data_IF_838595017852
#
_entry.id   IF_838595017852
#
_cell.length_a   1.000
_cell.length_b   1.000
_cell.length_c   1.000
_cell.angle_alpha   90.00
_cell.angle_beta   90.00
_cell.angle_gamma   90.00
#
_symmetry.space_group_name_H-M   'P 1'
#
loop_
_entity.id
_entity.type
_entity.pdbx_description
1 polymer ?
#
# COMPACT_ATOMS: atom_id res chain seq x y z
N UNK A 1 49.09 -13.27 -51.69
CA UNK A 1 49.79 -13.95 -50.74
C UNK A 1 48.94 -14.64 -49.45
N UNK A 2 48.54 -15.84 -49.44
CA UNK A 2 49.30 -17.69 -49.62
C UNK A 2 49.29 -17.93 -48.42
N UNK A 3 49.56 -19.21 -48.09
CA UNK A 3 50.48 -20.62 -47.75
C UNK A 3 50.96 -20.36 -46.17
N UNK A 4 50.72 -21.50 -45.19
CA UNK A 4 51.21 -22.51 -44.32
C UNK A 4 51.54 -23.67 -45.51
N UNK A 5 52.76 -24.16 -45.38
CA UNK A 5 53.04 -25.05 -44.34
C UNK A 5 54.34 -24.97 -43.22
N UNK A 6 54.97 -25.86 -42.66
CA UNK A 6 54.71 -27.27 -41.68
C UNK A 6 54.41 -27.23 -40.15
N UNK A 7 54.04 -28.11 -40.00
CA UNK A 7 54.69 -29.72 -39.81
C UNK A 7 56.03 -30.17 -39.35
N UNK A 8 56.10 -30.55 -38.12
CA UNK A 8 57.04 -31.76 -37.52
C UNK A 8 56.04 -32.68 -36.69
N UNK A 9 56.38 -33.91 -36.99
CA UNK A 9 56.03 -34.74 -36.08
C UNK A 9 56.57 -35.72 -35.29
N UNK A 10 56.61 -35.87 -34.20
CA UNK A 10 56.73 -37.49 -33.40
C UNK A 10 55.49 -37.75 -32.58
N UNK A 11 55.85 -38.86 -32.34
CA UNK A 11 55.15 -39.67 -31.68
C UNK A 11 55.75 -40.98 -30.80
N UNK A 12 55.67 -40.77 -29.74
CA UNK A 12 56.31 -42.43 -29.27
C UNK A 12 54.92 -42.70 -28.15
N UNK A 13 55.15 -43.72 -27.81
CA UNK A 13 53.69 -44.61 -27.26
C UNK A 13 53.76 -45.10 -25.82
N UNK A 14 52.94 -45.23 -24.97
CA UNK A 14 53.10 -46.45 -23.92
C UNK A 14 54.07 -46.45 -22.81
N UNK A 15 52.68 -45.97 -21.89
CA UNK A 15 53.16 -47.05 -20.27
C UNK A 15 51.70 -47.33 -19.59
N UNK A 16 51.34 -48.15 -19.02
CA UNK A 16 49.97 -47.64 -18.15
C UNK A 16 50.84 -48.60 -16.84
N UNK A 17 49.87 -47.94 -15.79
CA UNK A 17 49.56 -48.78 -14.44
C UNK A 17 49.18 -47.49 -13.88
N UNK A 18 47.95 -47.89 -12.75
CA UNK A 18 46.85 -47.04 -11.50
C UNK A 18 47.70 -46.92 -10.41
N UNK A 19 47.48 -45.64 -9.95
CA UNK A 19 47.34 -45.68 -8.60
C UNK A 19 46.00 -45.02 -8.01
N UNK A 20 44.80 -45.75 -7.78
CA UNK A 20 43.73 -45.45 -7.53
C UNK A 20 44.46 -44.60 -5.44
N UNK A 21 44.47 -43.35 -6.04
CA UNK A 21 44.75 -42.80 -4.52
C UNK A 21 43.12 -41.59 -3.89
N UNK A 22 42.15 -42.74 -4.13
CA UNK A 22 41.04 -41.59 -3.13
C UNK A 22 41.16 -41.63 -1.48
N UNK A 23 41.38 -40.23 -1.33
CA UNK A 23 41.31 -39.48 -0.54
C UNK A 23 40.11 -38.95 -0.50
N UNK A 24 39.08 -39.65 -0.09
CA UNK A 24 37.77 -39.07 -0.10
C UNK A 24 37.77 -38.60 1.79
N UNK A 25 38.26 -37.06 1.69
CA UNK A 25 38.01 -36.46 2.66
C UNK A 25 36.86 -36.40 3.17
N UNK A 26 36.71 -37.26 4.48
CA UNK A 26 35.40 -37.12 5.46
C UNK A 26 35.41 -36.14 6.04
N UNK A 27 34.46 -35.00 5.40
CA UNK A 27 34.30 -33.23 5.62
C UNK A 27 33.00 -33.77 6.35
N UNK A 28 33.15 -34.00 7.26
CA UNK A 28 31.64 -33.77 8.54
C UNK A 28 30.78 -32.91 7.71
N UNK A 29 29.66 -33.78 6.93
CA UNK A 29 28.66 -32.29 6.46
C UNK A 29 28.12 -31.26 7.27
N UNK A 30 28.25 -30.23 7.63
CA UNK A 30 28.12 -28.86 8.73
C UNK A 30 26.86 -29.04 7.74
N UNK A 31 25.35 -29.22 8.42
CA UNK A 31 24.08 -28.73 7.81
C UNK A 31 24.05 -27.17 7.80
N UNK A 32 23.43 -26.96 7.28
CA UNK A 32 22.98 -25.34 6.73
C UNK A 32 22.84 -24.41 8.07
N UNK A 33 23.52 -23.56 7.96
CA UNK A 33 23.91 -22.61 9.18
C UNK A 33 22.65 -21.79 9.16
N UNK A 34 21.87 -21.83 10.46
CA UNK A 34 20.34 -20.94 10.40
C UNK A 34 21.28 -19.46 10.78
N UNK A 35 20.97 -18.49 10.25
CA UNK A 35 21.47 -16.96 10.42
C UNK A 35 19.75 -16.27 9.63
N UNK A 36 19.91 -15.29 10.74
CA UNK A 36 18.94 -14.13 11.04
C UNK A 36 20.08 -13.16 10.55
N UNK A 37 19.54 -12.57 9.27
CA UNK A 37 20.23 -11.17 8.23
C UNK A 37 20.03 -9.90 9.49
N UNK A 38 20.98 -8.81 9.61
CA UNK A 38 20.41 -7.79 10.28
C UNK A 38 19.97 -6.86 9.41
N UNK A 39 18.75 -6.16 10.11
CA UNK A 39 18.02 -5.33 9.29
C UNK A 39 18.82 -4.16 8.76
N UNK A 40 18.10 -3.65 7.34
CA UNK A 40 18.59 -2.80 6.36
C UNK A 40 19.08 -1.57 7.39
N UNK A 41 19.80 -1.16 7.08
CA UNK A 41 20.45 0.27 7.56
C UNK A 41 19.77 1.41 7.08
N UNK A 42 19.32 1.99 8.28
CA UNK A 42 18.81 3.19 8.07
C UNK A 42 19.48 4.66 8.05
N UNK A 43 19.56 5.31 7.07
CA UNK A 43 20.61 6.48 6.67
C UNK A 43 20.52 7.52 8.23
N UNK A 44 21.99 7.96 8.06
CA UNK A 44 22.08 8.74 9.32
C UNK A 44 20.82 9.89 8.88
N UNK A 45 20.96 10.65 9.58
CA UNK A 45 20.31 12.44 9.56
C UNK A 45 21.30 13.23 8.70
N UNK A 46 21.02 13.99 7.67
CA UNK A 46 21.77 15.19 6.80
C UNK A 46 21.12 15.58 5.92
N UNK A 47 21.45 17.06 6.72
CA UNK A 47 20.46 18.09 6.33
C UNK A 47 19.66 19.07 6.58
N UNK A 48 19.10 20.09 7.52
CA UNK A 48 17.56 20.37 7.81
C UNK A 48 17.02 20.94 6.40
N UNK A 49 15.41 21.14 6.76
CA UNK A 49 14.79 21.40 5.95
C UNK A 49 14.89 22.90 5.47
N UNK A 50 14.84 23.13 4.23
CA UNK A 50 15.52 24.77 3.73
C UNK A 50 14.05 25.79 4.26
N UNK A 51 14.51 26.91 5.12
CA UNK A 51 13.25 27.82 5.28
C UNK A 51 12.30 28.04 3.96
N UNK A 52 12.89 28.05 2.73
CA UNK A 52 12.39 28.05 1.47
C UNK A 52 11.24 26.78 0.99
N UNK A 53 11.21 25.72 2.18
CA UNK A 53 10.84 24.58 1.55
C UNK A 53 9.99 24.22 2.92
N UNK A 54 8.73 23.46 2.62
CA UNK A 54 7.53 23.01 3.93
C UNK A 54 8.22 21.60 3.71
N UNK A 55 7.94 20.90 4.50
CA UNK A 55 7.65 19.80 4.80
C UNK A 55 6.25 20.05 5.23
N UNK A 56 5.62 18.55 5.31
CA UNK A 56 4.46 18.37 5.82
C UNK A 56 4.57 17.28 7.15
N UNK A 57 5.60 16.25 7.01
CA UNK A 57 5.37 15.67 8.14
C UNK A 57 6.92 16.41 9.22
N UNK A 58 6.61 16.65 10.12
CA UNK A 58 7.70 17.11 11.06
C UNK A 58 8.56 16.42 11.50
N UNK A 59 9.49 16.65 11.90
CA UNK A 59 10.75 15.65 12.56
C UNK A 59 10.15 15.04 13.81
N UNK A 60 10.09 13.62 13.79
CA UNK A 60 9.24 13.19 15.27
C UNK A 60 8.03 12.71 15.07
N UNK A 61 7.35 13.17 13.52
CA UNK A 61 6.14 12.79 13.48
C UNK A 61 6.56 11.00 12.47
N UNK A 62 5.25 10.87 12.31
CA UNK A 62 4.95 9.47 11.37
C UNK A 62 3.69 9.81 10.70
N UNK A 63 3.18 9.29 9.44
CA UNK A 63 2.01 9.23 8.35
C UNK A 63 1.75 7.44 8.61
N UNK A 64 0.57 6.74 8.94
CA UNK A 64 0.04 5.88 8.83
C UNK A 64 -1.15 5.53 8.11
N UNK A 65 -1.27 4.72 6.68
CA UNK A 65 -1.90 4.94 5.90
C UNK A 65 -2.69 4.10 4.72
N UNK A 66 -3.29 3.43 4.76
CA UNK A 66 -4.38 2.37 3.95
C UNK A 66 -4.80 2.79 2.76
N UNK A 67 -4.53 1.57 1.86
CA UNK A 67 -5.50 1.56 0.46
C UNK A 67 -5.77 0.44 -0.22
N UNK A 68 -6.41 0.47 -1.42
CA UNK A 68 -6.07 -0.73 -2.12
C UNK A 68 -4.73 -1.48 -2.58
N UNK A 69 -3.70 -0.53 -2.50
CA UNK A 69 -2.31 -1.03 -2.71
C UNK A 69 -1.38 -1.67 -1.58
N UNK A 70 -2.55 -1.95 -0.36
CA UNK A 70 -1.82 -2.04 0.76
C UNK A 70 -1.86 -1.13 1.75
N UNK A 71 -0.96 -1.27 2.92
CA UNK A 71 -0.26 -0.93 4.14
C UNK A 71 1.04 0.25 3.72
N UNK A 72 1.00 1.18 4.04
CA UNK A 72 2.81 2.03 4.56
C UNK A 72 2.40 3.00 5.23
N UNK A 73 3.79 2.88 6.10
CA UNK A 73 4.04 4.01 7.21
C UNK A 73 5.52 4.79 6.97
N UNK A 74 5.20 5.86 6.85
CA UNK A 74 6.04 6.87 6.74
C UNK A 74 6.52 7.75 7.72
N UNK A 75 7.94 7.70 8.28
CA UNK A 75 8.66 8.17 9.44
C UNK A 75 9.66 9.54 9.07
N UNK A 76 9.22 10.35 9.81
CA UNK A 76 9.96 12.18 9.34
C UNK A 76 10.95 11.72 10.63
N UNK A 77 12.81 11.89 9.89
CA UNK A 77 13.29 11.57 10.57
C UNK A 77 13.54 13.24 10.85
N UNK A 78 15.01 13.40 11.54
CA UNK A 78 15.74 14.90 11.73
C UNK A 78 15.98 15.54 10.17
N UNK A 79 15.58 16.71 10.13
CA UNK A 79 15.65 17.24 8.96
C UNK A 79 15.28 16.64 7.72
N UNK A 80 15.79 16.68 6.37
CA UNK A 80 15.90 15.46 5.20
C UNK A 80 15.14 14.04 5.42
N UNK A 81 15.51 13.91 6.87
CA UNK A 81 15.56 12.10 6.33
C UNK A 81 14.13 11.33 6.72
N UNK A 82 13.43 10.39 5.54
CA UNK A 82 12.76 9.77 5.36
C UNK A 82 12.95 8.01 5.58
N UNK A 83 11.52 7.48 6.34
CA UNK A 83 11.40 5.97 6.44
C UNK A 83 10.54 5.19 6.05
N UNK A 84 10.69 4.50 4.82
CA UNK A 84 8.89 3.98 4.51
C UNK A 84 8.69 2.95 5.12
N UNK A 85 7.83 2.39 5.67
CA UNK A 85 7.96 0.55 5.62
C UNK A 85 6.49 0.24 5.01
N UNK A 86 6.87 -0.83 4.29
CA UNK A 86 6.08 -0.84 3.09
C UNK A 86 6.45 -2.59 2.65
N UNK A 87 5.28 -3.07 2.50
CA UNK A 87 5.81 -4.78 1.77
C UNK A 87 6.60 -5.32 2.69
N UNK A 88 6.26 -5.44 3.72
CA UNK A 88 6.91 -5.49 4.91
C UNK A 88 8.68 -5.23 5.46
N UNK A 89 8.83 -4.31 5.00
CA UNK A 89 10.29 -3.81 4.68
C UNK A 89 10.19 -2.47 4.43
N UNK A 90 10.78 -2.04 5.96
CA UNK A 90 11.49 -1.15 5.98
C UNK A 90 12.89 -0.05 5.84
N UNK A 91 12.87 0.63 4.98
CA UNK A 91 13.91 1.23 4.61
C UNK A 91 14.01 2.93 4.32
N UNK A 92 15.19 3.34 4.33
CA UNK A 92 15.44 4.55 4.55
C UNK A 92 15.69 5.40 3.22
N UNK A 93 15.62 6.80 3.22
CA UNK A 93 16.23 8.14 2.52
C UNK A 93 16.77 9.08 2.95
N UNK A 94 17.48 10.11 1.92
CA UNK A 94 17.39 11.09 2.18
C UNK A 94 17.25 12.40 1.16
N UNK A 95 16.20 12.73 1.21
CA UNK A 95 15.12 13.75 0.57
C UNK A 95 16.19 14.79 -0.11
N UNK A 96 15.38 15.41 -0.70
CA UNK A 96 16.68 16.66 -1.83
C UNK A 96 15.64 17.85 -1.40
N UNK A 97 15.49 19.07 -0.62
CA UNK A 97 14.49 20.06 -1.42
C UNK A 97 14.43 20.37 -2.35
N UNK A 98 13.19 20.53 -2.78
CA UNK A 98 12.69 20.92 -4.23
C UNK A 98 12.58 22.43 -4.79
N UNK A 99 13.49 22.58 -5.60
CA UNK A 99 14.13 23.83 -6.14
C UNK A 99 13.34 24.59 -6.49
N UNK A 100 12.13 24.10 -7.88
CA UNK A 100 11.05 24.70 -7.82
C UNK A 100 9.45 24.14 -7.29
N UNK A 101 8.60 25.38 -7.23
CA UNK A 101 7.19 25.45 -6.51
C UNK A 101 6.47 24.63 -8.09
N UNK A 102 5.59 24.03 -7.90
CA UNK A 102 5.01 23.33 -8.94
C UNK A 102 3.59 24.38 -8.50
N UNK A 103 2.99 24.63 -9.78
CA UNK A 103 1.97 25.38 -10.08
C UNK A 103 0.55 25.18 -8.65
N UNK A 104 0.16 26.81 -8.38
CA UNK A 104 -0.67 26.44 -7.25
C UNK A 104 -0.30 26.07 -5.98
N UNK A 105 1.28 26.24 -5.79
CA UNK A 105 2.36 26.22 -4.55
C UNK A 105 2.74 27.63 -3.67
N UNK A 106 2.38 27.72 -2.76
CA UNK A 106 2.92 28.76 -1.90
C UNK A 106 4.30 28.52 -1.44
N UNK A 107 4.51 26.96 -1.08
CA UNK A 107 6.24 26.58 -0.95
C UNK A 107 6.86 25.83 -1.76
N UNK A 108 7.94 25.72 -1.40
CA UNK A 108 8.19 24.84 -1.85
C UNK A 108 8.70 23.42 -1.30
N UNK A 109 8.10 21.87 -1.48
CA UNK A 109 8.43 20.75 -1.09
C UNK A 109 9.48 19.88 -0.91
N UNK A 110 9.46 18.66 -0.44
CA UNK A 110 10.85 17.54 -0.56
C UNK A 110 10.55 16.88 -1.69
N UNK A 111 11.54 16.21 -2.01
CA UNK A 111 11.61 15.01 -3.06
C UNK A 111 12.81 13.63 -3.05
N UNK A 112 12.02 12.51 -3.41
CA UNK A 112 13.45 11.62 -3.79
C UNK A 112 13.19 11.35 -5.47
N UNK A 113 13.91 10.75 -6.06
CA UNK A 113 14.11 10.23 -7.42
C UNK A 113 15.41 9.53 -7.51
N UNK A 114 15.39 8.14 -7.70
CA UNK A 114 16.00 6.82 -8.50
C UNK A 114 16.14 5.63 -7.32
N UNK A 115 17.03 5.41 -6.84
CA UNK A 115 17.89 4.14 -6.41
C UNK A 115 18.29 4.46 -4.96
N UNK A 116 17.84 4.25 -3.70
CA UNK A 116 18.55 4.64 -2.60
C UNK A 116 19.69 3.57 -2.05
N UNK A 117 20.77 4.53 -1.42
CA UNK A 117 21.76 3.23 -1.10
C UNK A 117 22.19 2.46 -0.08
N UNK A 118 20.66 2.35 0.38
CA UNK A 118 20.66 1.12 1.57
C UNK A 118 19.59 0.60 1.22
N UNK A 119 18.67 0.72 0.10
CA UNK A 119 17.98 -0.67 -0.12
C UNK A 119 18.36 -1.66 -1.29
N UNK A 120 18.67 -2.68 -0.15
CA UNK A 120 18.68 -4.04 -1.12
C UNK A 120 17.20 -3.65 -1.76
N UNK A 121 17.36 -4.35 -3.13
CA UNK A 121 15.59 -4.90 -4.03
C UNK A 121 15.57 -5.75 -3.52
N UNK A 122 14.05 -5.94 -3.47
CA UNK A 122 13.07 -6.85 -2.39
C UNK A 122 11.62 -6.53 -3.34
N UNK A 123 10.77 -7.89 -3.68
CA UNK A 123 9.52 -7.65 -3.82
C UNK A 123 9.78 -7.05 -5.61
N UNK A 124 10.57 -7.06 -6.49
CA UNK A 124 10.74 -6.18 -7.70
C UNK A 124 11.43 -5.20 -7.31
N UNK A 125 11.21 -4.25 -6.34
CA UNK A 125 11.48 -2.92 -6.16
C UNK A 125 12.80 -2.24 -5.81
N UNK A 126 13.62 -1.58 -6.77
CA UNK A 126 14.54 -0.79 -6.76
C UNK A 126 14.98 0.35 -6.51
N UNK A 127 13.83 1.31 -6.94
CA UNK A 127 13.37 2.66 -6.83
C UNK A 127 12.91 3.22 -5.95
N UNK A 128 12.74 4.47 -5.59
CA UNK A 128 12.03 5.28 -5.15
C UNK A 128 11.60 6.51 -5.83
N UNK A 129 10.37 6.72 -5.90
CA UNK A 129 9.75 8.36 -6.57
C UNK A 129 9.30 8.76 -5.35
N UNK A 130 9.77 10.10 -4.78
CA UNK A 130 8.69 10.58 -3.58
C UNK A 130 8.48 11.62 -3.73
N UNK A 131 7.44 12.23 -3.43
CA UNK A 131 7.15 13.65 -3.49
C UNK A 131 6.59 14.37 -2.16
N UNK A 132 6.90 15.29 -1.29
CA UNK A 132 5.91 15.78 -0.22
C UNK A 132 5.69 17.26 -0.47
N UNK A 133 5.00 18.14 0.26
CA UNK A 133 4.60 19.64 0.21
C UNK A 133 3.47 19.86 0.23
N UNK A 134 2.75 21.03 0.55
CA UNK A 134 1.98 21.77 0.45
C UNK A 134 1.19 22.19 -0.98
N UNK A 135 0.29 21.97 -1.20
CA UNK A 135 -0.76 22.35 -1.81
C UNK A 135 -1.87 22.86 -2.10
N UNK A 136 -1.66 24.13 -2.59
CA UNK A 136 -3.46 25.12 -2.73
C UNK A 136 -4.03 24.98 -3.67
N UNK A 137 -5.58 24.76 -3.73
CA UNK A 137 -6.31 25.24 -4.54
C UNK A 137 -7.41 25.81 -4.08
N UNK A 138 -8.14 26.56 -5.70
CA UNK A 138 -9.74 27.96 -5.36
C UNK A 138 -10.48 26.36 -4.85
N UNK A 139 -10.81 25.30 -4.84
CA UNK A 139 -12.01 24.92 -4.70
C UNK A 139 -11.57 23.48 -4.18
N UNK A 140 -12.54 22.52 -3.82
CA UNK A 140 -12.67 20.97 -3.74
C UNK A 140 -12.61 20.42 -4.68
N UNK A 141 -13.47 20.81 -5.68
CA UNK A 141 -13.15 20.10 -6.93
C UNK A 141 -12.19 19.51 -7.34
N UNK A 142 -11.24 21.23 -7.73
CA UNK A 142 -10.07 20.86 -8.13
C UNK A 142 -9.16 20.23 -7.37
N UNK A 143 -9.27 19.79 -6.52
CA UNK A 143 -8.15 19.10 -5.59
C UNK A 143 -8.62 17.26 -5.81
N UNK A 144 -10.09 17.28 -5.87
CA UNK A 144 -10.55 16.06 -6.08
C UNK A 144 -9.95 15.50 -7.63
N UNK A 145 -9.96 16.22 -8.22
CA UNK A 145 -9.46 16.10 -9.83
C UNK A 145 -7.70 15.82 -9.84
N UNK A 146 -7.66 16.92 -9.63
CA UNK A 146 -5.86 16.10 -9.34
C UNK A 146 -5.41 14.86 -8.84
N UNK A 147 -6.35 14.70 -7.57
CA UNK A 147 -5.57 13.17 -7.14
C UNK A 147 -6.35 11.84 -8.43
N UNK A 148 -7.08 12.34 -9.39
CA UNK A 148 -7.71 11.52 -10.55
C UNK A 148 -6.96 11.24 -11.52
N UNK A 149 -6.42 12.50 -11.89
CA UNK A 149 -5.34 12.68 -12.81
C UNK A 149 -3.87 12.25 -12.49
N UNK A 150 -3.09 11.66 -11.37
CA UNK A 150 -2.10 11.66 -10.99
C UNK A 150 -2.29 9.96 -10.56
N UNK A 151 -3.53 9.38 -10.66
CA UNK A 151 -3.43 7.67 -10.87
C UNK A 151 -2.81 7.22 -9.68
N UNK A 152 -2.73 7.22 -8.71
CA UNK A 152 -2.13 7.00 -7.27
C UNK A 152 -3.77 6.19 -6.87
N UNK A 153 -3.31 5.48 -5.78
CA UNK A 153 -3.81 5.10 -4.70
C UNK A 153 -3.51 5.82 -3.47
N UNK A 154 -4.73 6.78 -3.44
CA UNK A 154 -4.91 7.51 -2.47
C UNK A 154 -5.94 7.46 -1.26
N UNK A 155 -5.42 7.84 -0.08
CA UNK A 155 -5.96 7.64 0.93
C UNK A 155 -5.75 9.13 1.91
N UNK A 156 -6.64 9.94 2.48
CA UNK A 156 -6.78 10.59 2.81
C UNK A 156 -7.84 11.43 4.08
N UNK A 157 -7.52 12.43 4.73
CA UNK A 157 -8.70 12.58 6.08
C UNK A 157 -9.22 14.22 5.63
N UNK A 158 -10.33 14.79 6.26
CA UNK A 158 -10.88 15.61 6.04
C UNK A 158 -10.37 17.13 6.21
N UNK A 159 -9.26 17.01 6.79
CA UNK A 159 -8.30 18.03 7.30
C UNK A 159 -7.68 18.60 5.56
N UNK A 160 -7.25 17.63 5.29
CA UNK A 160 -6.26 18.01 3.97
C UNK A 160 -4.88 17.17 3.74
N UNK A 161 -4.68 16.43 4.90
CA UNK A 161 -3.56 15.51 5.02
C UNK A 161 -4.10 14.57 3.89
N UNK A 162 -2.86 14.40 2.81
CA UNK A 162 -3.32 12.91 1.75
C UNK A 162 -2.50 12.28 1.67
N UNK A 163 -2.34 10.98 1.34
CA UNK A 163 -1.34 10.14 0.97
C UNK A 163 -1.58 8.88 -0.11
N UNK A 164 -0.75 9.27 -1.06
CA UNK A 164 -0.80 7.92 -2.51
C UNK A 164 0.69 7.48 -2.70
N UNK A 165 0.11 5.98 -3.29
CA UNK A 165 1.23 5.09 -3.74
C UNK A 165 0.79 4.63 -4.63
N UNK A 166 1.80 3.81 -5.54
CA UNK A 166 1.63 2.71 -6.73
C UNK A 166 3.14 1.83 -7.16
N UNK A 167 3.10 0.37 -7.36
CA UNK A 167 4.40 -0.18 -7.72
C UNK A 167 4.41 0.51 -9.10
N UNK A 168 5.31 0.68 -9.88
CA UNK A 168 5.31 1.22 -11.09
C UNK A 168 6.36 0.36 -11.68
N UNK A 169 6.53 -0.62 -11.93
CA UNK A 169 7.80 -1.52 -12.55
C UNK A 169 8.59 -1.60 -11.55
N UNK A 170 10.12 -1.47 -10.96
CA UNK A 170 10.97 -1.40 -10.32
C UNK A 170 10.95 -0.04 -9.17
N UNK A 171 10.14 0.62 -9.42
CA UNK A 171 9.64 2.24 -8.87
C UNK A 171 8.58 1.85 -7.79
N UNK A 172 9.18 2.57 -6.67
CA UNK A 172 7.80 2.49 -5.71
C UNK A 172 7.48 4.04 -6.05
N UNK A 173 6.58 4.62 -6.05
CA UNK A 173 5.68 5.85 -6.06
C UNK A 173 4.81 6.32 -4.95
N UNK A 174 5.76 7.31 -4.31
CA UNK A 174 5.08 7.53 -2.93
C UNK A 174 4.52 9.28 -2.91
N UNK A 175 3.69 9.69 -2.81
CA UNK A 175 3.55 11.04 -2.65
C UNK A 175 2.80 11.46 -1.37
N UNK A 176 2.83 12.69 -0.74
CA UNK A 176 2.74 13.27 0.84
C UNK A 176 2.28 14.58 0.42
N UNK A 177 1.09 15.19 0.97
CA UNK A 177 0.87 16.51 0.36
C UNK A 177 -0.21 16.64 1.98
N UNK A 178 -0.24 18.12 1.95
CA UNK A 178 -1.01 18.66 2.86
C UNK A 178 -1.77 19.72 1.82
N UNK A 179 -2.98 19.35 1.29
CA UNK A 179 -3.88 20.28 0.48
C UNK A 179 -4.20 21.50 1.66
N UNK A 180 -4.19 22.88 0.98
CA UNK A 180 -5.98 23.72 1.14
C UNK A 180 -6.21 24.24 0.07
N UNK A 181 -7.90 24.75 0.75
CA UNK A 181 -8.78 25.54 -0.09
C UNK A 181 -8.66 26.86 0.52
N UNK A 182 -8.50 27.44 -0.38
CA UNK A 182 -8.45 29.20 -0.40
C UNK A 182 -7.19 29.68 0.75
N UNK A 183 -6.07 29.01 0.79
CA UNK A 183 -5.12 29.27 1.91
C UNK A 183 -5.21 28.72 3.34
N UNK A 184 -6.27 28.26 3.34
CA UNK A 184 -6.77 27.07 4.97
C UNK A 184 -6.69 25.59 4.34
N UNK A 185 -6.61 25.02 5.77
CA UNK A 185 -6.74 23.46 5.78
C UNK A 185 -7.99 22.89 5.66
N UNK A 186 -8.99 22.16 4.69
CA UNK A 186 -10.51 22.41 4.76
C UNK A 186 -10.74 21.55 6.14
N UNK A 187 -12.12 21.60 6.36
CA UNK A 187 -12.66 21.16 7.20
C UNK A 187 -13.52 19.22 7.29
N UNK A 188 -13.64 19.36 5.94
CA UNK A 188 -14.80 18.22 5.29
C UNK A 188 -13.64 17.87 3.33
N UNK A 189 -13.58 16.64 3.11
CA UNK A 189 -13.00 16.56 1.82
C UNK A 189 -14.23 15.08 1.07
N UNK A 190 -14.63 15.40 0.08
CA UNK A 190 -15.36 14.30 -0.40
C UNK A 190 -15.19 12.79 -0.51
N UNK A 191 -15.36 12.02 -0.14
CA UNK A 191 -14.59 10.44 0.02
C UNK A 191 -13.64 10.32 1.41
N UNK A 192 -13.30 10.89 1.80
CA UNK A 192 -12.35 10.98 2.96
C UNK A 192 -12.75 10.09 3.58
N UNK A 193 -11.25 9.20 3.91
CA UNK A 193 -11.63 7.91 4.79
C UNK A 193 -9.98 7.99 6.32
N UNK A 194 -10.56 8.96 6.86
CA UNK A 194 -9.71 9.69 7.93
C UNK A 194 -9.46 8.37 9.11
N UNK A 195 -9.88 7.11 9.19
CA UNK A 195 -9.35 5.80 9.67
C UNK A 195 -9.34 4.80 8.58
N UNK A 196 -8.48 5.39 7.66
CA UNK A 196 -7.63 5.16 6.85
C UNK A 196 -6.21 5.90 6.72
N UNK A 197 -6.01 6.90 7.74
CA UNK A 197 -4.90 8.08 7.43
C UNK A 197 -4.71 8.80 8.79
N UNK A 198 -3.42 8.29 9.35
CA UNK A 198 -3.03 8.80 11.02
C UNK A 198 -1.71 8.94 10.92
N UNK A 199 -1.76 10.88 11.04
CA UNK A 199 -0.41 11.68 11.72
C UNK A 199 -0.63 11.27 12.88
N UNK A 200 1.15 11.51 13.61
CA UNK A 200 0.88 11.11 15.01
C UNK A 200 1.89 10.96 15.43
N UNK A 201 3.17 10.77 16.90
CA UNK A 201 4.36 11.11 17.17
C UNK A 201 4.94 9.60 16.54
N UNK A 202 6.02 9.46 16.10
CA UNK A 202 6.92 8.50 15.73
C UNK A 202 7.00 7.53 16.70
N UNK A 203 6.88 5.80 16.43
CA UNK A 203 7.25 5.06 16.82
C UNK A 203 7.88 3.73 15.69
N UNK A 204 9.10 4.06 16.39
CA UNK A 204 9.87 3.52 15.54
C UNK A 204 9.58 1.98 15.64
N UNK A 205 8.90 1.53 15.04
CA UNK A 205 9.32 -0.59 15.21
C UNK A 205 10.66 -0.80 14.74
N UNK A 206 10.99 -2.10 15.22
CA UNK A 206 12.46 -2.54 14.21
C UNK A 206 11.76 -3.33 13.65
N UNK A 207 12.43 -3.75 12.05
CA UNK A 207 11.99 -4.32 11.15
C UNK A 207 12.21 -5.61 11.59
N UNK A 208 11.57 -6.56 11.43
CA UNK A 208 10.92 -8.14 12.01
C UNK A 208 12.05 -9.26 11.03
N UNK A 209 12.92 -9.68 10.90
CA UNK A 209 13.77 -10.08 10.54
C UNK A 209 13.83 -11.59 10.85
N UNK A 210 13.41 -12.48 9.30
CA UNK A 210 13.62 -13.69 9.42
C UNK A 210 14.58 -14.72 9.43
N UNK A 211 15.10 -15.73 9.84
CA UNK A 211 16.45 -16.63 10.08
C UNK A 211 16.13 -17.17 8.09
N UNK A 212 17.23 -17.30 8.13
CA UNK A 212 17.27 -18.14 6.46
C UNK A 212 18.36 -19.30 6.49
N UNK A 213 18.35 -20.79 6.33
CA UNK A 213 19.10 -21.16 5.99
C UNK A 213 20.31 -21.34 4.93
N UNK A 214 22.20 -21.09 5.47
CA UNK A 214 22.86 -20.74 4.61
C UNK A 214 23.71 -22.10 4.75
N UNK A 215 24.12 -22.47 3.41
CA UNK A 215 24.40 -23.44 3.14
C UNK A 215 26.12 -23.52 2.60
N UNK A 216 26.80 -24.08 2.32
CA UNK A 216 28.43 -24.43 2.58
C UNK A 216 28.82 -24.23 1.11
N UNK A 217 28.27 -24.12 0.11
CA UNK A 217 28.12 -23.51 -1.17
C UNK A 217 27.81 -22.16 -1.33
N UNK A 218 27.34 -21.48 -0.35
CA UNK A 218 26.49 -20.29 -0.16
C UNK A 218 25.33 -20.16 -0.73
N UNK A 219 24.56 -20.86 -0.97
CA UNK A 219 22.77 -20.55 -1.67
C UNK A 219 22.28 -20.35 -0.40
N UNK A 220 21.01 -19.79 -0.12
CA UNK A 220 20.40 -19.44 1.06
C UNK A 220 18.69 -19.81 0.42
N UNK A 221 18.23 -20.56 1.28
CA UNK A 221 16.76 -20.98 2.13
C UNK A 221 15.69 -20.13 2.76
N UNK A 222 14.56 -19.94 2.96
CA UNK A 222 13.80 -19.24 3.80
C UNK A 222 14.32 -20.47 5.27
N UNK A 223 13.79 -19.80 6.60
CA UNK A 223 13.65 -21.40 7.51
C UNK A 223 12.14 -21.05 8.11
N UNK A 224 11.19 -21.40 7.64
CA UNK A 224 9.91 -21.96 7.79
C UNK A 224 9.22 -23.40 8.46
N UNK A 225 8.32 -23.25 8.77
CA UNK A 225 7.76 -24.80 9.63
C UNK A 225 8.34 -26.16 8.66
N UNK A 226 7.75 -26.14 7.19
CA UNK A 226 7.94 -26.95 5.91
C UNK A 226 9.88 -27.36 6.35
N UNK A 227 10.51 -25.95 6.05
CA UNK A 227 12.28 -26.13 6.09
C UNK A 227 12.62 -26.71 7.31
N UNK A 228 11.96 -26.44 8.02
CA UNK A 228 12.23 -26.29 9.97
C UNK A 228 12.30 -28.22 10.05
N UNK A 229 10.97 -29.10 9.27
CA UNK A 229 10.64 -30.10 9.46
C UNK A 229 12.00 -30.83 8.24
N UNK A 230 12.14 -30.58 7.38
CA UNK A 230 13.47 -31.25 6.64
C UNK A 230 14.43 -31.05 7.18
N UNK A 231 15.01 -30.41 8.11
CA UNK A 231 16.31 -29.85 8.59
C UNK A 231 16.30 -30.17 10.04
N UNK A 232 15.49 -30.71 10.58
CA UNK A 232 15.48 -31.18 12.00
C UNK A 232 15.34 -32.39 11.98
N UNK A 233 15.19 -33.46 11.14
CA UNK A 233 15.12 -34.65 10.29
C UNK A 233 16.55 -34.74 10.67
N UNK A 234 17.34 -34.61 11.51
CA UNK A 234 18.68 -34.74 11.64
C UNK A 234 19.16 -36.46 12.21
N UNK A 235 18.59 -37.41 11.49
CA UNK A 235 18.75 -39.01 11.64
C UNK A 235 18.17 -39.91 10.23
N UNK A 236 19.08 -40.51 9.88
CA UNK A 236 18.94 -40.70 8.38
C UNK A 236 18.19 -42.07 8.36
N UNK A 237 17.46 -42.22 7.31
CA UNK A 237 16.12 -43.22 6.71
C UNK A 237 17.17 -44.15 6.47
N UNK A 238 17.42 -45.06 7.32
CA UNK A 238 18.46 -46.63 7.00
C UNK A 238 16.84 -47.41 7.61
N UNK A 239 16.45 -48.84 6.68
CA UNK A 239 14.87 -49.58 6.97
C UNK A 239 15.39 -50.83 7.36
N UNK A 240 15.18 -50.38 9.16
CA UNK A 240 15.45 -51.66 10.28
C UNK A 240 14.29 -51.44 11.40
N UNK A 241 13.47 -52.10 11.50
CA UNK A 241 12.70 -52.47 12.64
C UNK A 241 13.24 -52.54 14.30
N UNK A 242 12.80 -51.31 15.13
CA UNK A 242 12.30 -52.12 16.29
C UNK A 242 12.41 -50.79 17.42
N UNK A 243 11.50 -51.07 18.43
CA UNK A 243 10.58 -50.08 19.09
C UNK A 243 11.79 -49.75 20.49
N UNK A 244 12.76 -48.48 20.54
CA UNK A 244 12.77 -48.34 21.77
C UNK A 244 12.95 -46.76 22.20
N UNK A 245 12.30 -46.52 22.95
CA UNK A 245 12.76 -44.99 23.76
C UNK A 245 13.17 -43.50 22.94
N UNK A 246 12.34 -42.54 23.13
CA UNK A 246 12.70 -41.07 22.94
C UNK A 246 13.71 -40.59 23.70
N UNK A 247 15.15 -40.48 23.10
CA UNK A 247 15.98 -39.16 23.47
C UNK A 247 16.10 -38.06 22.53
N UNK A 248 15.29 -36.86 22.89
CA UNK A 248 15.09 -35.79 21.85
C UNK A 248 16.89 -35.31 22.29
N UNK A 249 17.50 -34.82 21.08
CA UNK A 249 18.81 -33.99 21.07
C UNK A 249 18.91 -32.53 21.81
N UNK A 250 17.10 -31.96 21.91
CA UNK A 250 17.28 -30.97 22.41
C UNK A 250 17.39 -30.80 24.73
N UNK A 251 17.54 -31.90 25.12
CA UNK A 251 18.45 -32.19 26.37
C UNK A 251 19.59 -31.78 26.81
N UNK A 252 20.53 -31.78 25.29
CA UNK A 252 21.83 -31.66 25.94
C UNK A 252 22.60 -30.25 25.96
N UNK A 253 21.58 -28.93 25.54
CA UNK A 253 21.85 -27.35 25.85
C UNK A 253 21.75 -27.30 26.88
N UNK A 254 20.93 -27.78 27.46
CA UNK A 254 20.53 -27.17 29.09
C UNK A 254 20.88 -28.06 30.49
N UNK A 255 21.86 -28.39 30.84
CA UNK A 255 21.29 -29.87 31.11
C UNK A 255 21.16 -29.85 32.73
N UNK A 256 20.47 -30.81 32.68
CA UNK A 256 20.01 -31.52 33.63
C UNK A 256 19.49 -33.21 33.19
N UNK A 257 19.59 -33.92 33.19
CA UNK A 257 19.51 -35.72 33.54
C UNK A 257 19.43 -35.77 34.99
N UNK A 258 18.73 -36.21 35.61
CA UNK A 258 19.05 -36.93 36.67
C UNK A 258 18.88 -38.54 36.61
N UNK A 259 19.92 -38.93 37.66
CA UNK A 259 19.79 -40.35 37.65
C UNK A 259 18.48 -40.70 38.78
N UNK A 260 17.58 -41.35 38.03
CA UNK A 260 16.77 -42.32 38.44
C UNK A 260 17.38 -43.52 38.84
N UNK A 261 17.32 -44.29 40.06
CA UNK A 261 17.65 -45.62 40.44
C UNK A 261 16.94 -46.65 40.73
N UNK A 262 16.11 -47.86 40.37
CA UNK A 262 16.05 -48.91 41.41
C UNK A 262 14.20 -48.12 42.07
N UNK A 263 13.54 -49.44 41.99
CA UNK A 263 12.26 -49.55 42.99
C UNK A 263 12.58 -50.17 44.32
N UNK A 264 11.53 -50.32 44.99
CA UNK A 264 11.20 -51.34 46.23
C UNK A 264 9.67 -51.37 46.37
N UNK A 265 9.12 -52.51 46.74
CA UNK A 265 7.69 -52.20 47.53
C UNK A 265 7.65 -51.47 49.23
N UNK A 266 6.79 -51.38 49.77
CA UNK A 266 5.15 -52.06 50.53
C UNK A 266 4.18 -51.39 50.38
N UNK A 267 3.21 -51.94 51.07
CA UNK A 267 1.60 -51.50 50.85
C UNK A 267 1.49 -51.20 52.82
N UNK A 268 1.00 -49.99 52.65
CA UNK A 268 -0.11 -49.83 54.05
C UNK A 268 -1.04 -48.70 53.77
N UNK A 269 -2.65 -49.16 54.11
CA UNK A 269 -3.96 -47.78 53.97
C UNK A 269 -3.38 -46.94 55.55
N UNK A 270 -3.87 -45.82 55.33
CA UNK A 270 -5.04 -45.31 56.24
C UNK A 270 -5.60 -43.75 56.27
N UNK A 271 -6.75 -44.13 56.50
CA UNK A 271 -7.56 -43.07 56.25
C UNK A 271 -7.49 -41.24 57.35
N UNK A 272 -8.45 -40.78 56.45
CA UNK A 272 -8.46 -39.03 57.69
C UNK A 272 -8.05 -37.41 56.34
N UNK A 273 -9.63 -37.36 56.06
CA UNK A 273 -10.33 -36.89 56.00
C UNK A 273 -10.05 -34.98 56.81
N UNK A 274 -10.82 -34.36 56.02
CA UNK A 274 -11.04 -33.10 56.52
C UNK A 274 -12.05 -32.39 55.26
N UNK A 275 -12.81 -32.15 54.72
CA UNK A 275 -14.43 -31.17 54.97
C UNK A 275 -13.62 -30.04 55.90
N UNK A 276 -14.06 -28.67 55.38
CA UNK A 276 -14.95 -28.72 54.10
C UNK A 276 -15.53 -27.01 53.33
N UNK A 277 -16.61 -26.66 52.91
CA UNK A 277 -17.11 -25.68 52.86
C UNK A 277 -16.63 -24.00 52.22
N UNK A 278 -16.99 -23.29 51.64
CA UNK A 278 -18.68 -23.37 51.04
C UNK A 278 -19.30 -21.87 50.41
N UNK A 279 -19.88 -22.30 49.00
CA UNK A 279 -19.92 -21.15 48.29
C UNK A 279 -19.16 -19.93 47.94
N UNK A 280 -19.83 -19.19 47.16
CA UNK A 280 -20.85 -19.05 46.33
C UNK A 280 -20.75 -18.37 45.24
N UNK A 281 -21.34 -18.08 43.69
CA UNK A 281 -22.65 -18.82 43.45
C UNK A 281 -23.71 -17.73 43.13
N UNK A 282 -23.93 -16.76 41.88
CA UNK A 282 -24.97 -16.28 41.82
C UNK A 282 -25.29 -16.36 40.16
N UNK A 283 -26.11 -16.48 39.58
CA UNK A 283 -26.50 -16.84 38.56
C UNK A 283 -28.17 -16.08 38.53
N UNK A 284 -28.10 -15.57 37.11
CA UNK A 284 -29.51 -14.68 37.03
C UNK A 284 -29.83 -15.35 35.49
N UNK A 285 -31.22 -15.89 34.86
CA UNK A 285 -31.20 -16.27 34.02
C UNK A 285 -32.72 -15.77 33.43
N UNK A 286 -33.16 -15.35 32.63
CA UNK A 286 -34.71 -14.61 32.22
C UNK A 286 -34.46 -13.57 31.49
N UNK A 287 -35.29 -13.75 30.39
CA UNK A 287 -36.17 -14.45 29.10
C UNK A 287 -37.47 -13.98 28.36
N UNK A 288 -37.12 -13.27 27.28
CA UNK A 288 -38.56 -13.07 25.99
C UNK A 288 -39.36 -12.46 26.55
N UNK A 289 -39.94 -11.92 25.66
CA UNK A 289 -41.52 -11.76 25.09
C UNK A 289 -41.58 -9.92 25.02
N UNK A 290 -42.56 -9.17 24.12
CA UNK A 290 -43.13 -9.84 22.85
C UNK A 290 -43.96 -8.27 22.44
N UNK A 291 -44.38 -8.40 21.10
CA UNK A 291 -45.34 -7.90 20.23
C UNK A 291 -45.24 -5.84 20.23
N UNK A 292 -44.97 -5.60 19.13
CA UNK A 292 -46.06 -5.02 18.54
C UNK A 292 -46.51 -3.76 18.70
N UNK A 293 -46.80 -3.09 17.44
CA UNK A 293 -47.07 -2.79 16.33
C UNK A 293 -47.51 -1.95 15.58
N UNK A 294 -48.02 -2.03 14.16
CA UNK A 294 -48.69 -1.11 13.29
C UNK A 294 -49.08 0.88 13.43
N UNK A 295 -48.87 1.34 12.49
CA UNK A 295 -49.06 1.36 11.26
C UNK A 295 -48.81 3.23 10.71
N UNK A 296 -48.77 3.12 9.51
CA UNK A 296 -49.29 3.70 8.18
C UNK A 296 -48.52 3.88 6.91
N UNK A 297 -48.21 3.23 5.88
CA UNK A 297 -48.91 2.87 4.81
C UNK A 297 -49.61 3.99 3.85
N UNK A 298 -48.94 4.75 3.41
CA UNK A 298 -50.04 4.72 1.67
C UNK A 298 -49.25 5.05 0.24
N UNK A 299 -49.87 3.98 -0.84
CA UNK A 299 -49.42 4.23 -1.84
C UNK A 299 -50.42 4.20 -3.37
N UNK A 300 -50.07 5.08 -4.16
CA UNK A 300 -51.00 5.03 -5.71
C UNK A 300 -50.07 6.05 -6.29
N UNK A 301 -50.39 6.27 -7.65
CA UNK A 301 -50.61 5.21 -8.74
C UNK A 301 -50.82 6.25 -10.17
N UNK A 302 -50.78 5.97 -11.28
CA UNK A 302 -50.88 5.92 -12.76
C UNK A 302 -50.42 7.35 -12.74
N UNK A 303 -50.52 7.91 -13.98
CA UNK A 303 -50.45 7.28 -15.43
C UNK A 303 -50.20 8.02 -16.65
N UNK A 304 -50.31 7.55 -17.87
CA UNK A 304 -49.41 7.86 -18.89
C UNK A 304 -50.93 9.35 -19.68
N UNK A 305 -50.45 9.81 -20.49
CA UNK A 305 -50.29 9.67 -21.80
C UNK A 305 -50.10 10.91 -22.85
N UNK A 306 -50.19 10.52 -24.32
CA UNK A 306 -49.60 11.59 -25.40
C UNK A 306 -50.48 12.64 -25.39
N UNK A 307 -51.32 13.63 -26.39
CA UNK A 307 -51.00 13.91 -27.15
C UNK A 307 -50.37 15.72 -27.87
N UNK A 308 -50.05 15.74 -28.70
CA UNK A 308 -49.45 16.87 -29.83
C UNK A 308 -50.93 18.18 -30.75
N UNK A 309 -50.67 18.80 -30.86
CA UNK A 309 -51.35 20.01 -31.84
C UNK A 309 -53.03 20.13 -31.44
N UNK A 310 -52.99 21.78 -32.33
CA UNK A 310 -52.52 22.92 -32.85
C UNK A 310 -53.43 23.84 -32.41
N UNK A 311 -52.99 25.31 -32.55
CA UNK A 311 -53.78 26.67 -33.14
C UNK A 311 -53.07 27.91 -32.27
N UNK A 312 -52.59 28.94 -33.23
CA UNK A 312 -51.84 30.12 -33.02
C UNK A 312 -52.25 31.30 -32.13
N UNK A 313 -51.83 31.75 -30.95
CA UNK A 313 -52.27 33.40 -30.68
C UNK A 313 -50.60 33.57 -31.27
N UNK A 314 -50.43 34.50 -31.55
CA UNK A 314 -49.05 35.59 -32.01
C UNK A 314 -48.17 36.33 -31.12
N UNK A 315 -47.05 36.28 -30.68
CA UNK A 315 -46.26 37.48 -30.05
C UNK A 315 -46.52 38.23 -28.23
N UNK A 316 -46.05 37.36 -27.52
CA UNK A 316 -45.65 38.16 -26.30
C UNK A 316 -44.34 38.24 -26.36
N UNK A 317 -43.35 38.69 -26.43
CA UNK A 317 -42.11 38.88 -26.22
C UNK A 317 -41.42 38.81 -25.03
N UNK A 318 -41.91 37.65 -24.27
CA UNK A 318 -41.05 37.41 -22.80
C UNK A 318 -39.51 36.89 -22.71
N UNK A 319 -38.35 38.09 -22.65
CA UNK A 319 -37.01 37.67 -23.12
C UNK A 319 -36.68 36.95 -22.50
N UNK A 320 -35.99 36.03 -22.87
CA UNK A 320 -35.29 35.05 -22.36
C UNK A 320 -34.22 34.96 -20.84
N UNK A 321 -34.22 34.95 -20.02
CA UNK A 321 -33.03 35.03 -19.29
C UNK A 321 -31.42 34.81 -20.14
N UNK A 322 -31.12 35.88 -20.28
CA UNK A 322 -29.53 35.58 -21.27
C UNK A 322 -28.49 35.14 -20.79
N UNK A 323 -28.86 32.98 -20.86
CA UNK A 323 -28.18 32.65 -20.02
C UNK A 323 -26.02 32.55 -20.45
N UNK A 324 -25.39 32.61 -19.85
CA UNK A 324 -23.86 32.65 -19.51
C UNK A 324 -23.29 31.93 -21.07
N UNK A 325 -22.41 32.54 -21.76
CA UNK A 325 -21.96 31.56 -22.74
C UNK A 325 -20.67 30.92 -22.02
N UNK A 326 -20.08 30.27 -22.95
CA UNK A 326 -18.88 29.35 -22.56
C UNK A 326 -18.53 28.62 -23.69
N UNK A 327 -16.91 28.31 -24.24
CA UNK A 327 -16.23 28.01 -25.42
C UNK A 327 -15.66 26.08 -24.59
N UNK A 328 -16.16 25.36 -25.07
CA UNK A 328 -15.53 24.23 -24.74
C UNK A 328 -14.35 24.52 -24.87
N UNK A 329 -12.88 24.27 -23.85
CA UNK A 329 -11.10 24.55 -23.87
C UNK A 329 -10.44 23.08 -24.27
N UNK A 330 -10.61 21.78 -23.71
CA UNK A 330 -10.39 20.86 -24.11
C UNK A 330 -10.45 20.51 -25.82
N UNK A 331 -9.30 19.55 -25.89
CA UNK A 331 -9.44 19.03 -27.58
C UNK A 331 -10.57 17.68 -28.00
N UNK A 332 -11.15 17.33 -26.71
CA UNK A 332 -12.17 16.33 -27.35
C UNK A 332 -12.86 16.26 -25.58
N UNK A 333 -13.91 16.43 -25.32
CA UNK A 333 -14.19 16.27 -23.97
C UNK A 333 -15.39 15.57 -24.03
N UNK A 334 -15.69 14.71 -22.97
CA UNK A 334 -16.62 14.06 -23.05
C UNK A 334 -18.14 14.55 -22.17
N UNK A 335 -19.39 14.88 -23.30
CA UNK A 335 -20.61 15.40 -22.86
C UNK A 335 -21.13 14.37 -21.85
N UNK A 336 -22.23 14.62 -20.22
CA UNK A 336 -22.88 13.59 -19.74
C UNK A 336 -23.75 13.69 -19.16
N UNK A 337 -24.41 12.31 -19.20
CA UNK A 337 -25.57 12.00 -18.44
C UNK A 337 -25.79 12.82 -17.10
N UNK A 338 -25.21 13.05 -16.24
CA UNK A 338 -25.08 13.67 -14.70
C UNK A 338 -23.82 14.49 -14.36
N UNK A 339 -24.00 15.46 -13.57
CA UNK A 339 -22.83 15.72 -12.46
C UNK A 339 -21.65 14.27 -12.36
N UNK A 340 -21.20 14.14 -13.17
CA UNK A 340 -20.37 12.80 -12.51
C UNK A 340 -19.91 12.17 -13.23
N UNK A 341 -18.18 11.49 -13.21
CA UNK A 341 -17.45 10.93 -13.77
C UNK A 341 -17.76 9.79 -14.33
N UNK A 342 -18.53 9.13 -13.48
CA UNK A 342 -19.12 7.84 -13.23
C UNK A 342 -20.48 7.63 -14.23
N UNK A 343 -20.94 8.52 -14.77
CA UNK A 343 -22.01 8.66 -15.54
C UNK A 343 -22.41 8.38 -16.58
N UNK A 344 -23.05 8.21 -17.37
CA UNK A 344 -22.99 7.83 -18.81
C UNK A 344 -22.47 9.09 -19.87
N UNK A 345 -21.48 8.69 -20.83
CA UNK A 345 -21.02 9.50 -21.79
C UNK A 345 -22.41 9.52 -22.67
N UNK A 346 -23.24 10.88 -22.86
CA UNK A 346 -23.82 11.47 -24.36
C UNK A 346 -23.25 11.55 -25.56
N UNK A 347 -22.09 12.23 -25.54
CA UNK A 347 -21.51 12.60 -26.95
C UNK A 347 -20.34 13.24 -26.22
N UNK A 348 -19.11 13.10 -27.73
CA UNK A 348 -18.19 14.28 -27.42
C UNK A 348 -18.14 15.57 -27.91
N UNK A 349 -17.79 16.27 -27.37
CA UNK A 349 -17.59 17.83 -27.78
C UNK A 349 -16.15 18.13 -28.14
N UNK A 350 -16.02 19.37 -29.24
CA UNK A 350 -14.45 19.61 -29.37
C UNK A 350 -13.77 21.00 -28.97
N UNK A 351 -12.59 21.20 -29.15
CA UNK A 351 -12.14 22.38 -28.81
C UNK A 351 -12.75 23.76 -29.30
N UNK A 352 -13.52 24.91 -29.01
CA UNK A 352 -14.41 25.71 -29.79
C UNK A 352 -15.34 25.43 -29.52
N UNK A 353 -16.15 24.30 -29.32
CA UNK A 353 -17.56 24.40 -29.56
C UNK A 353 -18.12 25.42 -28.77
N UNK A 354 -19.50 26.33 -29.08
CA UNK A 354 -20.20 27.08 -28.35
C UNK A 354 -20.97 26.56 -27.65
N UNK A 355 -21.39 27.27 -26.52
CA UNK A 355 -22.23 26.81 -25.35
C UNK A 355 -23.17 27.45 -24.55
N UNK A 356 -24.50 27.39 -24.13
CA UNK A 356 -25.24 28.20 -23.17
C UNK A 356 -25.10 27.52 -22.03
N UNK A 357 -24.69 28.18 -21.15
CA UNK A 357 -25.04 27.87 -19.45
C UNK A 357 -26.20 27.63 -18.99
N UNK A 358 -27.16 26.35 -19.11
CA UNK A 358 -28.44 26.63 -18.73
C UNK A 358 -28.38 26.45 -16.81
N UNK A 359 -27.69 25.25 -16.16
CA UNK A 359 -27.86 24.87 -15.28
C UNK A 359 -26.49 24.56 -14.40
N UNK A 360 -26.07 24.80 -12.90
CA UNK A 360 -24.94 24.47 -12.24
C UNK A 360 -25.30 23.37 -11.26
N UNK A 361 -24.17 22.61 -10.92
CA UNK A 361 -24.13 21.86 -9.89
C UNK A 361 -22.78 21.45 -9.10
N UNK A 362 -22.53 21.32 -8.23
CA UNK A 362 -20.70 20.93 -8.10
C UNK A 362 -19.56 21.03 -9.01
N UNK A 363 -19.53 21.72 -9.18
CA UNK A 363 -18.50 22.02 -10.11
C UNK A 363 -18.65 21.16 -11.78
N UNK A 364 -19.56 20.84 -11.82
CA UNK A 364 -20.31 21.19 -13.50
C UNK A 364 -21.51 22.27 -14.26
N UNK A 365 -21.38 22.22 -15.18
CA UNK A 365 -22.62 22.77 -15.76
C UNK A 365 -23.23 21.88 -16.81
N UNK A 366 -24.52 22.17 -16.99
CA UNK A 366 -25.59 21.41 -17.45
C UNK A 366 -25.64 22.93 -18.96
N UNK A 367 -25.30 21.98 -20.22
CA UNK A 367 -24.90 23.01 -20.82
C UNK A 367 -25.82 22.54 -22.56
N UNK A 368 -26.17 23.71 -23.34
CA UNK A 368 -26.58 23.40 -24.41
C UNK A 368 -26.00 24.04 -25.82
N UNK A 369 -25.58 23.18 -26.81
CA UNK A 369 -25.13 23.11 -27.94
C UNK A 369 -25.81 23.86 -28.92
N UNK A 370 -25.08 24.73 -30.14
CA UNK A 370 -26.71 25.26 -31.17
C UNK A 370 -27.51 24.62 -31.96
N UNK A 371 -27.01 23.42 -31.53
CA UNK A 371 -27.43 22.01 -32.65
C UNK A 371 -28.72 22.03 -31.59
N UNK A 372 -28.62 22.26 -30.51
CA UNK A 372 -29.99 21.84 -29.45
C UNK A 372 -29.78 20.48 -28.32
N UNK A 373 -28.74 19.79 -28.28
CA UNK A 373 -27.64 18.77 -27.79
C UNK A 373 -27.98 19.68 -26.20
N UNK A 374 -28.07 18.54 -25.40
CA UNK A 374 -27.52 19.21 -23.54
C UNK A 374 -26.88 17.77 -23.21
N UNK A 375 -26.49 18.05 -22.03
CA UNK A 375 -25.97 17.34 -21.33
C UNK A 375 -24.86 18.27 -20.26
N UNK A 376 -24.03 17.41 -18.71
CA UNK A 376 -23.16 17.69 -18.08
C UNK A 376 -22.07 17.44 -18.64
N UNK A 377 -20.81 18.68 -18.35
CA UNK A 377 -19.65 19.40 -18.76
C UNK A 377 -18.88 20.26 -17.88
N UNK A 378 -17.98 19.32 -17.17
CA UNK A 378 -16.99 19.94 -16.14
C UNK A 378 -16.84 21.33 -16.37
N UNK A 379 -16.81 22.04 -15.32
CA UNK A 379 -16.57 23.52 -15.62
C UNK A 379 -14.68 23.78 -15.89
N UNK A 380 -13.86 23.22 -15.18
CA UNK A 380 -12.64 23.69 -15.84
C UNK A 380 -12.34 22.99 -17.44
N UNK A 381 -13.11 22.24 -18.00
CA UNK A 381 -13.46 22.07 -19.18
C UNK A 381 -14.07 23.18 -20.13
N UNK A 382 -14.27 24.27 -19.71
CA UNK A 382 -14.94 25.49 -20.18
C UNK A 382 -14.37 26.56 -20.17
N UNK A 383 -14.11 27.59 -21.05
CA UNK A 383 -13.79 28.73 -21.26
C UNK A 383 -14.86 30.01 -21.16
N UNK A 384 -14.86 30.38 -20.21
CA UNK A 384 -16.12 31.21 -19.90
C UNK A 384 -16.47 33.02 -20.88
N UNK A 385 -17.50 33.04 -22.24
CA UNK A 385 -16.73 34.26 -22.26
C UNK A 385 -17.45 35.17 -21.05
N UNK A 386 -17.00 36.33 -21.29
CA UNK A 386 -16.90 37.37 -19.68
C UNK A 386 -17.72 38.62 -20.92
#
# INVERSE_FOLDING_TARGET
MTSKPHHAFLRLTFAATALVGALAATGCATGPKLVTPNPPPIPKAAGDVPSTNKAVLQPGTQVVADTAEGHIKIEAGPGLRRVFDWDGMRRGVITKPREKRFAGESSKGLYFDGTPKVWKPAHGISKLRYEEGYRNFENIDDAMIWMQIRRLYYTYNNDGLVVGWKRKGDTLQVEVWQFTIDGKKPTSLPDSKGTQIAEGPLKVEPQKMHPHLVFADGHTEPYNTQTASEYSGGGASSSASTQSQHCSWFANLFGQCSKASASSSEQTAKNGSKTSATASVSTSTGTSAAASGTTAANASASGSTQTSETADNKAASKSEPSNPKAEIAGNVVNIRSRPSTHSKVLMQAKQGDSVSILKQDKGWRYVKFDDGRKGWVANFLLKHSG
#
